data_IF_845505032039
#
_entry.id   IF_845505032039
#
_cell.length_a   1.000
_cell.length_b   1.000
_cell.length_c   1.000
_cell.angle_alpha   90.00
_cell.angle_beta   90.00
_cell.angle_gamma   90.00
#
_symmetry.space_group_name_H-M   'P 1'
#
loop_
_entity.id
_entity.type
_entity.pdbx_description
1 polymer ?
#
# COMPACT_ATOMS: atom_id res chain seq x y z
N UNK A 1 18.60 -23.28 2.78
CA UNK A 1 19.26 -23.10 0.84
C UNK A 1 17.48 -22.72 0.40
N UNK A 2 17.42 -21.99 -0.35
CA UNK A 2 16.04 -21.63 -0.98
C UNK A 2 16.32 -21.63 -2.12
N UNK A 3 15.36 -22.69 -2.44
CA UNK A 3 15.01 -23.57 -3.94
C UNK A 3 14.11 -22.53 -4.88
N UNK A 4 14.24 -21.89 -5.67
CA UNK A 4 13.59 -21.39 -6.82
C UNK A 4 12.67 -22.31 -7.69
N UNK A 5 11.63 -21.74 -8.12
CA UNK A 5 10.48 -22.91 -8.67
C UNK A 5 10.37 -21.57 -10.26
N UNK A 6 10.30 -22.02 -11.02
CA UNK A 6 9.62 -21.90 -12.24
C UNK A 6 8.69 -21.18 -12.62
N UNK A 7 8.16 -19.73 -12.43
CA UNK A 7 6.60 -19.35 -12.38
C UNK A 7 5.80 -19.76 -13.26
N UNK A 8 4.36 -20.38 -13.41
CA UNK A 8 3.57 -20.81 -14.26
C UNK A 8 3.07 -19.29 -14.81
N UNK A 9 1.99 -19.54 -15.50
CA UNK A 9 1.64 -18.50 -16.60
C UNK A 9 1.15 -17.49 -15.43
N UNK A 10 -0.08 -17.74 -14.34
CA UNK A 10 -0.30 -16.77 -13.44
C UNK A 10 1.04 -16.71 -12.18
N UNK A 11 1.77 -16.95 -11.88
CA UNK A 11 2.35 -16.62 -11.11
C UNK A 11 3.58 -15.35 -12.16
N UNK A 12 3.81 -15.96 -13.19
CA UNK A 12 4.41 -14.67 -14.32
C UNK A 12 3.35 -13.36 -14.00
N UNK A 13 2.38 -13.64 -14.32
CA UNK A 13 1.45 -12.23 -14.25
C UNK A 13 1.30 -11.76 -13.15
N UNK A 14 1.47 -12.38 -11.73
CA UNK A 14 1.72 -11.75 -10.72
C UNK A 14 3.25 -11.20 -10.51
N UNK A 15 4.51 -11.64 -11.06
CA UNK A 15 5.76 -10.87 -11.09
C UNK A 15 5.38 -9.70 -11.79
N UNK A 16 5.18 -9.84 -13.04
CA UNK A 16 5.11 -8.60 -13.84
C UNK A 16 4.24 -7.50 -12.80
N UNK A 17 2.85 -7.76 -12.26
CA UNK A 17 1.80 -6.78 -11.50
C UNK A 17 2.87 -6.53 -10.53
N UNK A 18 3.43 -6.87 -9.37
CA UNK A 18 4.55 -6.59 -8.55
C UNK A 18 5.92 -5.59 -8.66
N UNK A 19 6.33 -6.22 -10.12
CA UNK A 19 7.40 -5.16 -10.53
C UNK A 19 7.00 -3.97 -11.17
N UNK A 20 5.96 -3.85 -11.65
CA UNK A 20 5.45 -2.67 -12.32
C UNK A 20 4.78 -1.56 -10.80
N UNK A 21 4.40 -2.59 -9.79
CA UNK A 21 4.36 -1.64 -8.55
C UNK A 21 5.18 -0.97 -8.32
N UNK A 22 6.30 -2.30 -8.21
CA UNK A 22 7.63 -1.86 -7.89
C UNK A 22 7.77 -0.45 -7.90
N UNK A 23 8.26 -0.25 -9.51
CA UNK A 23 8.74 1.19 -10.30
C UNK A 23 7.49 1.73 -9.77
N UNK A 24 6.37 1.87 -9.69
CA UNK A 24 5.46 3.11 -9.19
C UNK A 24 6.08 3.39 -7.76
N UNK A 25 6.11 2.39 -6.89
CA UNK A 25 6.31 3.25 -5.90
C UNK A 25 7.74 3.80 -5.62
N UNK A 26 8.43 3.20 -6.23
CA UNK A 26 9.66 3.94 -6.60
C UNK A 26 9.95 5.42 -7.25
N UNK A 27 9.10 5.22 -7.99
CA UNK A 27 8.98 6.76 -8.69
C UNK A 27 8.23 7.43 -7.73
N UNK A 28 7.45 7.43 -7.42
CA UNK A 28 6.79 8.07 -6.20
C UNK A 28 7.67 8.62 -5.23
N UNK A 29 8.30 7.60 -4.84
CA UNK A 29 9.47 8.23 -3.37
C UNK A 29 10.27 9.23 -4.20
N UNK A 30 10.70 9.00 -5.31
CA UNK A 30 11.98 9.63 -5.58
C UNK A 30 11.37 11.00 -6.26
N UNK A 31 10.01 11.21 -7.38
CA UNK A 31 8.94 12.46 -6.87
C UNK A 31 9.10 12.83 -5.70
N UNK A 32 8.34 12.36 -4.35
CA UNK A 32 8.26 12.94 -3.20
C UNK A 32 10.03 13.76 -2.81
N UNK A 33 11.11 13.04 -2.70
CA UNK A 33 11.95 13.36 -1.95
C UNK A 33 12.52 14.96 -3.10
N UNK A 34 12.58 14.87 -4.88
CA UNK A 34 12.87 15.81 -5.69
C UNK A 34 11.63 17.10 -5.30
N UNK A 35 10.77 16.95 -5.08
CA UNK A 35 9.59 18.02 -4.89
C UNK A 35 10.18 19.20 -4.61
N UNK A 36 9.97 20.84 -4.76
CA UNK A 36 10.28 21.92 -4.53
C UNK A 36 10.01 21.90 -2.60
N UNK A 37 8.38 21.54 -2.83
CA UNK A 37 7.73 21.52 -1.58
C UNK A 37 8.58 20.95 -0.26
N UNK A 38 9.01 19.67 -0.63
CA UNK A 38 10.00 19.04 0.25
C UNK A 38 11.58 19.67 0.53
N UNK A 39 12.10 19.87 -0.44
CA UNK A 39 13.03 20.82 -0.88
C UNK A 39 13.18 22.13 0.11
N UNK A 40 11.89 22.86 0.42
CA UNK A 40 11.50 24.06 0.72
C UNK A 40 11.60 23.44 2.90
N UNK A 41 11.32 22.20 2.72
CA UNK A 41 11.12 21.98 4.42
C UNK A 41 12.12 21.29 4.85
N UNK A 42 13.50 21.81 4.51
CA UNK A 42 15.19 21.21 4.95
C UNK A 42 15.65 22.01 5.75
N UNK A 43 14.58 22.71 6.83
CA UNK A 43 15.75 23.66 7.78
C UNK A 43 14.77 23.38 9.47
N UNK A 44 15.05 21.89 10.37
CA UNK A 44 14.28 22.08 11.56
C UNK A 44 14.87 20.87 11.84
N UNK A 45 14.43 20.25 13.17
CA UNK A 45 14.79 19.13 13.65
C UNK A 45 13.73 17.98 13.01
N UNK A 46 12.91 18.36 12.83
CA UNK A 46 11.53 18.02 12.14
C UNK A 46 11.75 16.92 10.79
N UNK A 47 12.82 18.16 10.42
CA UNK A 47 12.96 17.36 9.11
C UNK A 47 13.76 15.90 8.76
N UNK A 48 14.48 14.99 10.44
CA UNK A 48 15.00 14.12 10.09
C UNK A 48 13.66 12.91 10.41
N UNK A 49 13.07 13.78 11.10
CA UNK A 49 12.07 12.61 11.37
C UNK A 49 10.43 12.44 10.36
N UNK A 50 10.75 13.66 9.47
CA UNK A 50 9.98 13.37 8.02
C UNK A 50 10.50 12.60 7.20
N UNK A 51 11.68 12.73 6.88
CA UNK A 51 12.63 11.67 5.69
C UNK A 51 12.49 10.36 6.59
N UNK A 52 12.94 10.22 7.45
CA UNK A 52 12.90 8.62 8.31
C UNK A 52 11.10 8.57 7.73
N UNK A 53 10.64 9.07 8.31
CA UNK A 53 8.70 8.50 7.93
C UNK A 53 8.64 8.07 6.45
N UNK A 54 9.15 8.72 5.67
CA UNK A 54 8.75 9.04 4.19
C UNK A 54 9.79 7.58 4.23
N UNK A 55 10.92 7.06 4.27
CA UNK A 55 11.92 6.06 3.93
C UNK A 55 10.91 4.83 4.50
N UNK A 56 10.34 5.14 5.33
CA UNK A 56 9.60 4.17 6.09
C UNK A 56 8.14 3.44 5.59
N UNK A 57 7.35 4.56 4.85
CA UNK A 57 6.29 4.66 4.29
C UNK A 57 6.40 3.68 3.20
N UNK A 58 7.72 4.16 2.50
CA UNK A 58 8.10 3.64 1.13
C UNK A 58 8.63 2.27 0.85
N UNK A 59 9.47 2.30 1.84
CA UNK A 59 10.22 1.07 2.70
C UNK A 59 9.59 -0.18 2.57
N UNK A 60 7.92 0.27 3.48
CA UNK A 60 7.05 -0.85 3.60
C UNK A 60 6.42 -1.27 2.43
N UNK A 61 5.51 -0.53 2.25
CA UNK A 61 5.58 -0.52 0.88
C UNK A 61 6.40 -1.89 0.01
N UNK A 62 7.95 -1.16 -0.52
CA UNK A 62 8.78 -1.74 -1.38
C UNK A 62 8.54 -3.66 -0.84
N UNK A 63 9.11 -3.28 0.86
CA UNK A 63 9.10 -4.75 1.16
C UNK A 63 7.71 -5.57 1.07
N UNK A 64 6.33 -4.89 1.40
CA UNK A 64 5.53 -5.79 1.21
C UNK A 64 5.55 -6.43 -0.63
N UNK A 65 6.01 -5.56 -1.43
CA UNK A 65 6.08 -6.12 -3.04
C UNK A 65 7.35 -7.50 -3.16
N UNK A 66 8.38 -7.31 -2.16
CA UNK A 66 9.60 -8.44 -2.02
C UNK A 66 9.21 -8.72 -1.70
N UNK A 67 8.28 -9.18 -0.44
CA UNK A 67 7.88 -10.51 -0.14
C UNK A 67 6.83 -11.46 -0.86
N UNK A 68 5.83 -10.54 -1.64
CA UNK A 68 5.31 -11.31 -2.55
C UNK A 68 6.32 -12.04 -3.56
N UNK A 69 6.96 -10.76 -4.17
CA UNK A 69 8.23 -11.63 -5.86
C UNK A 69 8.06 -12.93 -4.87
N UNK A 70 9.31 -13.05 -3.74
CA UNK A 70 9.61 -14.19 -2.95
C UNK A 70 8.78 -15.06 -2.97
N UNK A 71 6.94 -14.92 -2.53
CA UNK A 71 6.66 -16.08 -2.15
C UNK A 71 5.86 -16.98 -3.63
N UNK A 72 6.11 -15.96 -5.16
CA UNK A 72 5.44 -16.48 -6.46
C UNK A 72 6.99 -17.14 -6.83
N UNK A 73 8.34 -16.84 -6.38
CA UNK A 73 9.48 -17.50 -6.68
C UNK A 73 10.07 -18.46 -6.15
N UNK A 74 10.00 -18.49 -4.85
CA UNK A 74 9.90 -19.99 -4.30
C UNK A 74 8.91 -20.57 -3.34
N UNK A 75 7.36 -20.42 -4.03
CA UNK A 75 6.64 -21.26 -3.49
C UNK A 75 5.99 -21.01 -2.23
N UNK A 76 6.16 -20.30 -1.51
CA UNK A 76 6.00 -19.57 0.01
C UNK A 76 4.81 -19.67 0.23
N UNK A 77 4.74 -19.75 1.89
CA UNK A 77 3.31 -19.52 2.49
C UNK A 77 2.67 -18.33 1.84
N UNK A 78 1.59 -18.39 1.31
CA UNK A 78 0.56 -17.06 0.95
C UNK A 78 0.10 -16.47 2.31
N UNK A 79 -0.51 -17.21 2.91
CA UNK A 79 -1.21 -16.36 4.14
C UNK A 79 -0.16 -16.06 5.00
N UNK A 80 1.29 -16.25 5.48
CA UNK A 80 2.18 -15.82 5.84
C UNK A 80 2.74 -14.42 5.07
N UNK A 81 2.81 -14.92 3.87
CA UNK A 81 3.09 -13.50 2.80
C UNK A 81 2.31 -12.17 2.70
N UNK A 82 0.54 -12.76 3.25
CA UNK A 82 -0.25 -11.56 3.02
C UNK A 82 -0.21 -11.26 4.26
N UNK A 83 0.20 -11.81 5.53
CA UNK A 83 0.00 -11.09 7.02
C UNK A 83 1.28 -9.46 6.88
N UNK A 84 2.65 -10.37 6.34
CA UNK A 84 3.36 -9.19 6.30
C UNK A 84 3.15 -8.22 5.38
N UNK A 85 2.46 -8.46 4.00
CA UNK A 85 1.72 -7.04 3.26
C UNK A 85 1.03 -6.16 3.94
N UNK A 86 -0.11 -6.87 4.32
CA UNK A 86 -1.01 -5.92 5.26
C UNK A 86 -0.41 -5.05 6.57
N UNK A 87 0.36 -6.02 6.84
CA UNK A 87 0.79 -5.38 8.56
C UNK A 87 1.41 -3.94 8.39
N UNK A 88 2.91 -4.07 7.01
CA UNK A 88 3.55 -3.23 6.55
C UNK A 88 2.95 -2.15 5.53
N UNK A 89 1.58 -2.58 5.12
CA UNK A 89 0.72 -1.58 4.21
C UNK A 89 0.01 -0.87 5.65
N UNK A 90 -0.20 -1.56 6.59
CA UNK A 90 -0.78 -0.57 7.93
C UNK A 90 0.22 0.27 8.36
N UNK A 91 1.43 0.03 8.45
CA UNK A 91 2.53 0.43 9.06
C UNK A 91 2.85 1.94 7.84
N UNK A 92 2.94 1.39 6.87
CA UNK A 92 2.74 2.47 6.06
C UNK A 92 1.56 3.97 5.88
N UNK A 93 0.31 3.89 6.10
CA UNK A 93 -0.75 4.48 6.06
C UNK A 93 -0.16 5.08 7.03
N UNK A 94 -0.09 4.74 8.67
CA UNK A 94 -0.04 5.17 9.61
C UNK A 94 1.23 5.94 9.65
N UNK A 95 2.29 5.91 8.98
CA UNK A 95 3.47 6.41 8.72
C UNK A 95 3.04 8.20 7.98
N UNK A 96 1.96 7.63 6.93
CA UNK A 96 1.89 8.79 6.05
C UNK A 96 0.49 9.28 7.39
N UNK A 97 -0.24 9.46 8.03
CA UNK A 97 -1.16 10.20 8.93
C UNK A 97 -0.03 10.87 9.85
N UNK A 98 1.30 10.37 10.67
CA UNK A 98 1.78 11.05 11.17
C UNK A 98 2.72 12.26 10.25
N UNK A 99 3.20 12.04 9.33
CA UNK A 99 3.85 12.86 8.17
C UNK A 99 2.49 13.68 8.20
N UNK A 100 1.52 13.74 7.54
CA UNK A 100 0.66 15.06 7.32
C UNK A 100 0.15 15.45 8.84
N UNK A 101 0.04 15.03 9.83
CA UNK A 101 -0.22 15.87 11.35
C UNK A 101 1.12 16.71 11.39
N UNK A 102 2.31 15.92 11.55
CA UNK A 102 3.92 16.58 11.60
C UNK A 102 3.01 18.06 10.26
N UNK A 103 3.30 17.92 9.62
CA UNK A 103 3.03 19.09 9.01
C UNK A 103 2.16 19.99 9.37
N UNK A 104 0.98 19.75 9.55
CA UNK A 104 0.00 20.52 9.56
C UNK A 104 0.50 21.53 11.28
N UNK A 105 0.91 20.80 12.12
CA UNK A 105 1.17 21.24 13.19
C UNK A 105 2.49 22.17 13.29
N UNK A 106 3.51 21.68 12.64
CA UNK A 106 4.61 22.40 12.61
C UNK A 106 5.28 23.84 11.65
N UNK A 107 4.18 24.12 11.05
CA UNK A 107 4.86 25.09 9.87
C UNK A 107 3.51 26.17 10.29
N UNK A 108 3.72 27.13 10.36
CA UNK A 108 2.80 28.05 10.81
C UNK A 108 2.54 28.93 9.79
N UNK A 109 3.50 29.06 8.34
CA UNK A 109 3.26 29.57 7.28
C UNK A 109 2.29 28.56 6.15
N UNK A 110 2.52 27.86 6.49
CA UNK A 110 1.62 26.28 6.60
C UNK A 110 0.39 26.41 6.59
N UNK A 111 0.22 26.59 8.08
CA UNK A 111 -1.54 27.00 8.53
C UNK A 111 -2.28 28.48 7.84
N UNK A 112 -1.77 28.98 7.36
CA UNK A 112 -2.00 29.92 7.21
C UNK A 112 -2.61 29.70 5.11
N UNK A 113 -1.84 29.00 4.84
CA UNK A 113 -1.53 29.03 3.14
C UNK A 113 -2.71 28.18 2.47
N UNK A 114 -3.21 27.00 3.62
CA UNK A 114 -3.21 25.99 3.25
C UNK A 114 -4.78 25.60 2.91
N UNK A 115 -5.09 24.70 2.24
CA UNK A 115 -6.81 24.10 2.27
C UNK A 115 -6.68 23.07 3.53
N UNK A 116 -7.10 23.45 4.92
CA UNK A 116 -7.42 22.81 6.09
C UNK A 116 -8.21 21.31 5.67
N UNK A 117 -9.57 21.31 4.76
CA UNK A 117 -10.33 20.53 4.36
C UNK A 117 -9.18 19.13 3.80
N UNK A 118 -8.05 19.91 3.13
CA UNK A 118 -7.26 18.67 1.98
C UNK A 118 -6.72 17.70 3.06
N UNK A 119 -5.73 18.10 4.04
CA UNK A 119 -5.27 17.54 5.26
C UNK A 119 -6.09 17.02 5.95
N UNK A 120 -7.41 16.98 6.52
CA UNK A 120 -8.42 16.28 7.26
C UNK A 120 -8.77 15.32 6.69
N UNK A 121 -9.27 15.56 4.73
CA UNK A 121 -9.42 14.53 3.83
C UNK A 121 -8.14 13.03 4.20
N UNK A 122 -6.91 13.99 3.71
CA UNK A 122 -5.72 12.74 3.53
C UNK A 122 -5.50 12.20 5.07
N UNK A 123 -6.26 12.32 6.09
CA UNK A 123 -5.67 11.49 7.40
C UNK A 123 -6.63 10.70 7.57
N UNK A 124 -8.32 11.33 7.08
CA UNK A 124 -9.36 10.38 7.21
C UNK A 124 -9.64 9.31 6.22
N UNK A 125 -8.83 9.22 4.97
CA UNK A 125 -8.21 8.32 3.94
C UNK A 125 -7.08 7.43 4.27
N UNK A 126 -6.24 8.20 4.80
CA UNK A 126 -5.01 6.97 5.18
C UNK A 126 -5.42 6.09 6.34
N UNK A 127 -6.49 6.64 7.57
CA UNK A 127 -7.11 6.02 8.08
C UNK A 127 -8.18 4.83 7.67
N UNK A 128 -9.04 4.98 6.60
CA UNK A 128 -9.55 4.27 6.16
C UNK A 128 -9.19 2.99 5.24
N UNK A 129 -8.01 3.52 4.72
CA UNK A 129 -6.62 3.02 4.00
C UNK A 129 -6.04 1.43 5.15
N UNK A 130 -6.03 2.48 6.07
CA UNK A 130 -5.31 1.75 7.19
C UNK A 130 -6.25 0.24 7.65
N UNK A 131 -7.58 0.84 7.77
CA UNK A 131 -8.50 0.00 8.35
C UNK A 131 -8.89 -1.16 7.35
N UNK A 132 -8.96 -0.72 6.09
CA UNK A 132 -8.55 -2.01 5.13
C UNK A 132 -7.94 -2.62 5.33
N UNK A 133 -6.47 -2.36 5.42
CA UNK A 133 -5.14 -3.04 5.93
C UNK A 133 -5.44 -3.72 7.02
N UNK A 134 -5.88 -3.67 7.87
CA UNK A 134 -6.23 -4.80 9.01
C UNK A 134 -7.34 -5.67 8.65
N UNK A 135 -8.37 -5.25 7.79
CA UNK A 135 -9.31 -6.32 7.28
C UNK A 135 -8.26 -7.55 6.55
N UNK A 136 -7.71 -7.13 5.37
CA UNK A 136 -6.67 -7.50 5.12
C UNK A 136 -5.97 -8.52 5.66
N UNK A 137 -5.01 -7.91 6.94
CA UNK A 137 -4.42 -8.72 7.78
C UNK A 137 -5.45 -10.08 8.65
N UNK A 138 -6.89 -9.58 9.17
CA UNK A 138 -7.59 -10.70 9.33
C UNK A 138 -7.91 -11.95 8.25
N UNK A 139 -8.24 -11.35 6.97
CA UNK A 139 -8.48 -12.56 6.39
C UNK A 139 -7.49 -12.60 5.23
N UNK A 140 -6.41 -12.77 6.00
CA UNK A 140 -5.20 -13.29 5.28
C UNK A 140 -5.00 -15.12 5.00
N UNK A 141 -5.48 -15.79 5.78
CA UNK A 141 -6.00 -16.99 5.81
C UNK A 141 -6.69 -17.53 4.29
N UNK A 142 -7.58 -16.24 4.09
CA UNK A 142 -8.55 -16.47 2.72
C UNK A 142 -8.31 -15.78 1.39
N UNK A 143 -7.52 -16.28 0.26
CA UNK A 143 -7.32 -15.09 -0.55
C UNK A 143 -8.51 -14.57 -1.25
N UNK A 144 -9.54 -15.00 -1.29
CA UNK A 144 -10.59 -14.70 -1.59
C UNK A 144 -11.19 -13.15 -0.94
N UNK A 145 -10.96 -13.51 0.26
CA UNK A 145 -11.36 -12.23 1.42
C UNK A 145 -10.66 -10.76 1.08
N UNK A 146 -9.27 -11.43 1.10
CA UNK A 146 -8.12 -10.42 0.47
C UNK A 146 -7.77 -10.10 -0.70
N UNK A 147 -8.49 -10.51 -1.70
CA UNK A 147 -8.64 -10.26 -2.74
C UNK A 147 -9.66 -8.95 -2.94
N UNK A 148 -10.75 -9.34 -2.19
CA UNK A 148 -12.05 -7.99 -2.34
C UNK A 148 -11.53 -7.22 -1.35
N UNK A 149 -10.95 -7.28 -0.04
CA UNK A 149 -10.37 -5.90 0.39
C UNK A 149 -9.25 -5.55 -0.16
N UNK A 150 -8.59 -6.08 -1.12
CA UNK A 150 -7.28 -5.38 -1.54
C UNK A 150 -7.90 -4.56 -2.68
N UNK A 151 -8.91 -4.95 -3.77
CA UNK A 151 -10.04 -4.01 -4.58
C UNK A 151 -10.40 -3.20 -4.29
N UNK A 152 -11.03 -2.63 -2.72
CA UNK A 152 -11.36 -2.07 -2.02
C UNK A 152 -10.90 -0.49 -1.60
N UNK A 153 -9.78 -1.71 -0.66
CA UNK A 153 -8.43 -0.50 -0.88
C UNK A 153 -7.37 0.25 -1.94
N UNK A 154 -7.27 -0.69 -3.15
CA UNK A 154 -6.67 0.35 -4.27
C UNK A 154 -7.79 1.18 -5.31
N UNK A 155 -9.43 0.74 -4.98
CA UNK A 155 -10.37 2.08 -5.20
C UNK A 155 -10.31 2.84 -4.85
N UNK A 156 -10.13 3.17 -3.23
CA UNK A 156 -10.38 3.56 -2.03
C UNK A 156 -9.27 4.76 -2.16
N UNK A 157 -7.70 4.14 -2.36
CA UNK A 157 -6.72 5.33 -2.65
C UNK A 157 -6.70 5.64 -4.07
N UNK A 158 -7.35 5.44 -5.21
CA UNK A 158 -7.58 5.91 -6.42
C UNK A 158 -8.85 7.12 -6.25
N UNK A 159 -9.74 7.20 -5.73
CA UNK A 159 -10.59 8.24 -5.66
C UNK A 159 -10.01 9.07 -5.07
N UNK A 160 -9.44 9.35 -3.86
CA UNK A 160 -8.65 9.95 -3.34
C UNK A 160 -7.60 10.83 -4.36
N UNK A 161 -6.67 10.09 -5.30
CA UNK A 161 -5.74 10.86 -6.12
C UNK A 161 -7.03 11.71 -7.43
N UNK A 162 -7.92 11.15 -7.60
CA UNK A 162 -9.40 11.66 -8.14
C UNK A 162 -9.87 13.04 -7.65
N UNK A 163 -10.14 12.43 -6.74
CA UNK A 163 -10.66 14.22 -5.87
C UNK A 163 -10.15 14.85 -5.60
N UNK A 164 -8.20 14.75 -5.53
CA UNK A 164 -7.69 15.90 -5.15
C UNK A 164 -7.11 16.65 -6.74
N UNK A 165 -7.09 15.58 -7.76
CA UNK A 165 -6.83 16.17 -9.07
C UNK A 165 -8.10 16.62 -9.58
N UNK A 166 -9.10 16.34 -9.12
CA UNK A 166 -10.90 17.32 -9.70
C UNK A 166 -11.20 18.44 -9.19
N UNK A 167 -10.75 18.79 -7.81
CA UNK A 167 -11.01 19.35 -7.08
C UNK A 167 -10.19 20.94 -6.31
N UNK A 168 -8.83 20.15 -6.56
CA UNK A 168 -7.44 21.23 -5.31
C UNK A 168 -7.15 21.81 -6.80
N UNK A 169 -6.44 20.69 -7.84
CA UNK A 169 -5.54 21.38 -8.79
C UNK A 169 -6.65 22.75 -9.83
N UNK A 170 -7.48 22.54 -10.26
CA UNK A 170 -7.95 23.85 -10.79
C UNK A 170 -8.24 25.26 -10.01
N UNK A 171 -8.17 25.36 -9.13
CA UNK A 171 -8.95 26.13 -7.38
C UNK A 171 -7.68 27.20 -7.21
N UNK A 172 -5.97 26.92 -7.01
CA UNK A 172 -4.41 27.55 -7.04
C UNK A 172 -3.82 27.80 -8.17
N UNK A 173 -4.31 28.88 -8.71
CA UNK A 173 -3.48 29.62 -9.60
C UNK A 173 -1.70 29.60 -8.99
N UNK A 174 -1.12 29.95 -8.04
CA UNK A 174 -0.28 29.55 -7.28
C UNK A 174 -0.15 28.42 -6.74
N UNK A 175 -0.84 26.88 -7.31
CA UNK A 175 0.15 25.84 -6.88
C UNK A 175 0.84 24.88 -7.72
N UNK A 176 1.62 25.68 -8.42
CA UNK A 176 2.81 24.79 -9.33
C UNK A 176 3.52 23.75 -8.42
N UNK A 177 3.23 23.88 -6.65
CA UNK A 177 4.09 22.85 -6.02
C UNK A 177 3.22 22.35 -4.83
N UNK A 178 2.06 22.20 -4.97
CA UNK A 178 1.20 21.55 -4.30
C UNK A 178 0.72 20.24 -4.31
N UNK A 179 0.31 19.81 -5.32
CA UNK A 179 -0.56 18.48 -5.95
C UNK A 179 0.01 17.22 -6.58
N UNK A 180 1.03 17.64 -7.18
CA UNK A 180 2.38 16.17 -7.61
C UNK A 180 2.68 15.56 -6.53
N UNK A 181 3.05 15.85 -5.25
CA UNK A 181 3.80 14.41 -4.15
C UNK A 181 2.58 14.25 -3.48
N UNK A 182 1.43 14.74 -3.59
CA UNK A 182 -0.16 13.80 -2.96
C UNK A 182 -0.52 13.24 -3.87
N UNK A 183 -0.85 13.71 -5.26
CA UNK A 183 -0.75 12.72 -6.58
C UNK A 183 -0.02 11.19 -6.29
N UNK A 184 1.04 11.39 -6.69
CA UNK A 184 2.17 10.36 -6.35
C UNK A 184 2.26 9.97 -5.38
N UNK A 185 2.38 9.94 -3.76
CA UNK A 185 1.36 9.29 -2.44
C UNK A 185 0.68 8.37 -2.87
N UNK A 186 -0.70 9.03 -2.90
CA UNK A 186 -1.99 7.99 -3.36
C UNK A 186 -1.54 7.14 -4.54
N UNK A 187 -0.59 7.35 -5.42
CA UNK A 187 -0.91 6.30 -6.41
C UNK A 187 0.90 5.29 -5.84
N UNK A 188 1.17 6.13 -4.93
CA UNK A 188 2.42 5.06 -3.99
C UNK A 188 1.75 4.12 -3.31
N UNK A 189 0.16 4.60 -2.76
CA UNK A 189 -0.59 3.36 -2.07
C UNK A 189 -1.46 2.48 -3.18
N UNK A 190 -1.99 2.58 -4.30
CA UNK A 190 -2.90 2.20 -5.04
C UNK A 190 -2.39 0.53 -5.41
N UNK A 191 -0.92 0.91 -6.13
CA UNK A 191 -0.58 0.11 -6.53
C UNK A 191 0.17 -1.40 -6.13
N UNK A 192 0.43 -1.22 -4.11
CA UNK A 192 1.15 -1.88 -3.70
C UNK A 192 -0.54 -2.66 -3.65
N UNK A 193 -1.68 -2.15 -3.42
CA UNK A 193 -2.95 -2.74 -3.16
C UNK A 193 -3.61 -3.37 -4.38
N UNK A 194 -3.52 -3.39 -5.85
CA UNK A 194 -3.40 -3.71 -6.20
C UNK A 194 -2.68 -4.95 -7.22
N UNK A 195 -1.05 -4.85 -7.03
CA UNK A 195 -0.29 -5.92 -6.88
C UNK A 195 -1.16 -6.79 -5.48
N UNK A 196 -1.54 -6.13 -4.50
CA UNK A 196 -1.42 -7.61 -3.68
C UNK A 196 -3.20 -8.29 -4.52
N UNK A 197 -4.09 -7.63 -4.83
CA UNK A 197 -5.28 -7.67 -5.45
C UNK A 197 -4.36 -9.58 -6.71
N UNK A 198 -4.00 -8.52 -7.77
CA UNK A 198 -3.16 -9.90 -8.82
C UNK A 198 -2.39 -11.28 -8.52
N UNK A 199 -1.39 -11.05 -6.81
CA UNK A 199 -1.21 -11.79 -6.30
C UNK A 199 -2.39 -12.70 -5.57
N UNK A 200 -2.79 -12.62 -5.18
CA UNK A 200 -4.13 -13.60 -4.57
C UNK A 200 -5.13 -13.73 -5.28
N UNK A 201 -5.30 -13.31 -6.63
CA UNK A 201 -5.84 -13.73 -7.74
C UNK A 201 -4.92 -15.01 -8.36
N UNK A 202 -3.82 -14.73 -8.64
CA UNK A 202 -2.83 -15.66 -8.98
C UNK A 202 -2.06 -16.43 -8.40
N UNK A 203 -1.67 -16.69 -7.13
CA UNK A 203 -1.09 -17.33 -6.47
C UNK A 203 -1.82 -18.38 -5.58
N UNK A 204 -1.90 -19.83 -5.58
CA UNK A 204 -2.70 -20.43 -4.86
C UNK A 204 -2.76 -20.23 -3.29
N UNK A 205 -3.71 -20.69 -2.82
CA UNK A 205 -3.68 -20.96 -1.82
C UNK A 205 -2.70 -22.37 -0.95
N UNK A 206 -1.72 -22.36 -0.15
CA UNK A 206 -1.77 -23.95 0.26
C UNK A 206 -2.35 -24.57 0.36
N UNK A 207 -2.92 -25.93 0.12
CA UNK A 207 -3.80 -26.41 0.09
C UNK A 207 -3.98 -27.14 1.42
N UNK A 208 -5.69 -26.41 1.59
CA UNK A 208 -5.89 -27.28 2.81
C UNK A 208 -5.48 -28.35 2.52
N UNK A 209 -5.25 -29.21 3.81
CA UNK A 209 -4.90 -30.50 3.63
C UNK A 209 -6.79 -30.83 3.88
N UNK A 210 -7.01 -31.81 3.05
CA UNK A 210 -8.38 -31.94 2.96
C UNK A 210 -8.46 -32.74 4.24
N UNK A 211 -9.45 -32.35 5.41
CA UNK A 211 -9.40 -33.28 6.27
C UNK A 211 -9.61 -34.03 6.63
N UNK A 212 -9.22 -35.40 6.45
CA UNK A 212 -9.74 -36.81 6.72
C UNK A 212 -10.92 -36.76 8.03
N UNK A 213 -11.87 -36.73 7.22
CA UNK A 213 -13.22 -36.72 7.97
C UNK A 213 -13.21 -38.70 7.76
N UNK A 214 -12.01 -39.43 8.19
CA UNK A 214 -12.48 -40.83 8.31
C UNK A 214 -13.58 -40.93 9.24
N UNK A 215 -14.90 -40.93 8.40
CA UNK A 215 -16.10 -41.85 8.89
C UNK A 215 -16.17 -43.14 8.23
N UNK A 216 -15.33 -44.01 8.17
CA UNK A 216 -15.98 -45.47 7.62
C UNK A 216 -16.57 -45.97 8.85
N UNK A 217 -17.84 -46.82 8.31
CA UNK A 217 -18.96 -47.69 9.48
C UNK A 217 -19.94 -47.68 8.56
N UNK A 218 -19.97 -48.74 7.46
CA UNK A 218 -20.62 -50.01 8.22
C UNK A 218 -21.73 -49.50 8.81
N UNK A 219 -23.27 -50.17 8.18
CA UNK A 219 -23.59 -51.49 7.20
C UNK A 219 -24.83 -51.20 6.67
N UNK A 220 -24.61 -51.94 5.39
CA UNK A 220 -25.82 -52.42 4.28
C UNK A 220 -26.52 -53.44 5.14
N UNK A 221 -27.61 -53.65 4.63
CA UNK A 221 -29.16 -54.95 5.54
C UNK A 221 -29.76 -54.25 6.50
#
# INVERSE_FOLDING_TARGET
MIRFVKPDKKGTVALIAIAVSAVVVLTAAIAMIVSPRFMRLTIGADFVVRWLLIFVTGGSFFYGLVRMALCVLTGGDKAKTLSHVFLFCLLAELCAIVITVITFLGDADYQQNMNLIEDVLCIVFALIVGVLALFGYVFRHSGKRAFVVSVIAAAAALFLAFVDIAFVGPATVRAQDVDFAFVMSSLGAVFPYVATAVFCKCVPDAEEEPSDQGHNGGDAV
#
